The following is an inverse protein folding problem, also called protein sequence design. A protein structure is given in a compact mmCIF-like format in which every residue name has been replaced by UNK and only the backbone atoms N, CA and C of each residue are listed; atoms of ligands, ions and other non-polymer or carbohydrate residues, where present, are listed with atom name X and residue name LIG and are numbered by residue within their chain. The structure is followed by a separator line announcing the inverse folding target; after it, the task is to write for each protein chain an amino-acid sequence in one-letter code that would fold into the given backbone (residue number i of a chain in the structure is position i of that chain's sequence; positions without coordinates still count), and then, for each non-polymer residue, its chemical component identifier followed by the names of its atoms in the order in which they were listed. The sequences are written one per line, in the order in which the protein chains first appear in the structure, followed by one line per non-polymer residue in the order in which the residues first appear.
data_IF_732377083512
#
_entry.id   IF_732377083512
#
_cell.length_a   1.000
_cell.length_b   1.000
_cell.length_c   1.000
_cell.angle_alpha   90.00
_cell.angle_beta   90.00
_cell.angle_gamma   90.00
#
_symmetry.space_group_name_H-M   'P 1'
#
loop_
_entity.id
_entity.type
_entity.pdbx_description
1 polymer ?
#
# COMPACT_ATOMS: atom_id res chain seq x y z
N UNK A 1 27.29 3.38 2.22
CA UNK A 1 25.97 3.78 2.47
C UNK A 1 25.61 3.65 3.09
N UNK A 2 24.49 4.93 3.87
CA UNK A 2 23.69 4.91 4.98
C UNK A 2 22.74 4.09 5.47
N UNK A 3 22.21 3.97 6.84
CA UNK A 3 21.42 3.55 6.92
C UNK A 3 19.68 4.47 6.42
N UNK A 4 20.02 5.37 6.80
CA UNK A 4 19.00 6.58 6.05
C UNK A 4 18.98 6.68 4.61
N UNK A 5 20.13 6.74 3.77
CA UNK A 5 20.16 6.62 2.53
C UNK A 5 18.95 5.43 1.85
N UNK A 6 19.61 3.92 2.17
CA UNK A 6 18.74 3.20 2.28
C UNK A 6 17.56 3.29 2.16
N UNK A 7 16.84 3.63 3.13
CA UNK A 7 15.60 3.96 3.82
C UNK A 7 14.87 5.00 2.42
N UNK A 8 15.34 6.00 2.71
CA UNK A 8 14.76 6.75 1.44
C UNK A 8 15.29 6.40 -0.19
N UNK A 9 15.82 5.25 -0.22
CA UNK A 9 15.70 4.68 -1.53
C UNK A 9 14.04 3.43 -1.34
N UNK A 10 13.73 2.96 -0.80
CA UNK A 10 12.74 2.08 -0.61
C UNK A 10 11.57 3.07 -0.29
N UNK A 11 11.55 4.22 -0.11
CA UNK A 11 10.61 4.84 0.34
C UNK A 11 10.00 5.52 -1.29
N UNK A 12 11.07 5.95 -1.53
CA UNK A 12 11.39 6.27 -3.27
C UNK A 12 10.12 5.26 -4.29
N UNK A 13 11.14 3.56 -3.77
CA UNK A 13 10.17 2.91 -4.75
C UNK A 13 9.24 2.80 -4.86
N UNK A 14 8.29 2.36 -3.41
CA UNK A 14 7.40 2.53 -3.15
C UNK A 14 6.10 3.50 -3.22
N UNK A 15 6.86 4.73 -3.33
CA UNK A 15 6.26 6.26 -3.82
C UNK A 15 5.53 5.54 -5.64
N UNK A 16 6.71 5.56 -6.22
CA UNK A 16 6.93 4.96 -7.66
C UNK A 16 5.71 4.05 -7.81
N UNK A 17 6.02 2.71 -7.06
CA UNK A 17 4.96 1.63 -7.46
C UNK A 17 3.51 2.10 -7.08
N UNK A 18 3.11 3.42 -6.44
CA UNK A 18 2.16 3.51 -5.70
C UNK A 18 1.63 4.48 -6.86
N UNK A 19 2.78 5.49 -8.10
CA UNK A 19 2.86 6.18 -8.73
C UNK A 19 1.71 4.82 -10.25
N UNK A 20 2.52 3.98 -9.96
CA UNK A 20 2.23 2.84 -11.33
C UNK A 20 1.03 2.08 -10.91
N UNK A 21 0.83 2.04 -9.88
CA UNK A 21 -0.94 1.44 -9.45
C UNK A 21 -1.61 2.54 -9.81
N UNK A 22 -1.76 3.41 -10.30
CA UNK A 22 -2.77 4.06 -11.21
C UNK A 22 -2.44 4.47 -13.09
N UNK A 23 -1.67 3.51 -13.48
CA UNK A 23 -1.67 3.28 -14.45
C UNK A 23 -3.21 2.50 -15.55
N UNK A 24 -3.56 3.09 -16.14
CA UNK A 24 -4.77 2.69 -17.27
C UNK A 24 -4.58 2.15 -18.89
N UNK A 25 -5.11 0.84 -18.90
CA UNK A 25 -5.02 0.65 -20.49
C UNK A 25 -3.81 -0.17 -20.60
N UNK A 26 -3.09 0.00 -22.10
CA UNK A 26 -1.97 -0.85 -22.61
C UNK A 26 -0.76 -0.57 -21.76
N UNK A 27 -0.61 0.29 -20.54
CA UNK A 27 0.58 0.75 -19.91
C UNK A 27 0.60 0.21 -18.66
N UNK A 28 -0.39 -0.62 -18.21
CA UNK A 28 -1.37 -1.27 -17.02
C UNK A 28 -0.26 -1.87 -16.55
N UNK A 29 0.60 -2.44 -15.93
CA UNK A 29 1.44 -3.85 -15.47
C UNK A 29 -0.14 -5.03 -15.27
N UNK A 30 0.48 -6.00 -15.36
CA UNK A 30 -0.49 -7.21 -15.10
C UNK A 30 -0.90 -7.54 -14.29
N UNK A 31 -1.90 -8.34 -13.73
CA UNK A 31 -2.32 -8.43 -11.57
C UNK A 31 -1.35 -8.80 -10.74
N UNK A 32 -0.78 -9.85 -11.55
CA UNK A 32 0.47 -11.10 -11.48
C UNK A 32 1.46 -10.07 -10.87
N UNK A 33 1.71 -8.93 -11.90
CA UNK A 33 2.58 -7.94 -11.02
C UNK A 33 1.97 -7.44 -9.59
N UNK A 34 1.35 -6.81 -9.49
CA UNK A 34 0.43 -6.52 -8.14
C UNK A 34 0.86 -7.36 -7.11
N UNK A 35 -0.11 -8.68 -7.28
CA UNK A 35 0.44 -10.49 -6.46
C UNK A 35 1.26 -9.57 -5.83
N UNK A 36 2.45 -9.93 -6.52
CA UNK A 36 3.80 -10.46 -6.07
C UNK A 36 4.47 -9.43 -5.57
N UNK A 37 3.88 -7.89 -5.39
CA UNK A 37 4.22 -6.91 -4.66
C UNK A 37 3.87 -7.03 -3.23
N UNK A 38 2.32 -7.34 -3.77
CA UNK A 38 1.47 -7.54 -1.99
C UNK A 38 2.12 -8.43 -1.50
N UNK A 39 2.64 -9.63 -1.78
CA UNK A 39 3.14 -10.88 -1.11
C UNK A 39 4.44 -10.59 -0.49
N UNK A 40 5.01 -9.72 -1.30
CA UNK A 40 6.54 -9.06 -0.70
C UNK A 40 6.31 -7.83 0.79
N UNK A 41 4.70 -7.17 0.55
CA UNK A 41 4.78 -6.37 1.25
C UNK A 41 4.24 -7.14 2.74
N UNK A 42 3.50 -7.70 2.19
CA UNK A 42 3.17 -9.08 3.28
C UNK A 42 4.51 -9.82 4.37
N UNK A 43 5.35 -10.24 3.42
CA UNK A 43 6.25 -10.47 4.03
C UNK A 43 7.17 -10.17 4.99
N UNK A 44 7.48 -8.78 4.60
CA UNK A 44 8.35 -7.91 5.26
C UNK A 44 7.65 -5.93 5.94
N UNK A 45 6.50 -6.14 5.74
CA UNK A 45 6.00 -4.71 6.27
C UNK A 45 5.70 -4.72 7.63
N UNK A 46 5.69 -5.70 8.55
CA UNK A 46 5.92 -6.52 10.11
C UNK A 46 7.51 -5.30 10.84
N UNK A 47 8.50 -5.47 10.23
CA UNK A 47 9.85 -5.41 9.98
C UNK A 47 10.27 -4.45 9.84
N UNK A 48 9.39 -3.33 9.08
CA UNK A 48 10.25 -2.45 8.10
C UNK A 48 10.06 -1.00 9.32
N UNK A 49 10.81 0.18 9.44
CA UNK A 49 10.63 1.27 9.91
C UNK A 49 9.07 1.92 9.23
N UNK A 50 8.89 2.69 10.35
CA UNK A 50 7.73 3.30 10.15
C UNK A 50 7.46 4.14 8.77
N UNK A 51 8.27 4.98 8.56
CA UNK A 51 8.11 5.67 7.22
C UNK A 51 8.15 4.72 5.57
N UNK A 52 8.44 3.64 5.93
CA UNK A 52 8.71 2.54 5.08
C UNK A 52 7.32 1.72 4.87
N UNK A 53 7.03 1.42 5.96
CA UNK A 53 5.31 1.29 6.33
C UNK A 53 4.61 2.12 5.70
N UNK A 54 4.63 3.20 5.81
CA UNK A 54 3.64 4.14 5.73
C UNK A 54 3.58 4.66 3.78
N UNK A 55 4.24 4.16 3.34
CA UNK A 55 5.09 3.67 1.52
C UNK A 55 4.23 2.26 1.25
N UNK A 56 4.38 1.45 1.44
CA UNK A 56 4.01 0.08 1.47
C UNK A 56 2.33 0.16 1.96
N UNK A 57 1.92 0.60 2.75
CA UNK A 57 0.26 0.76 3.32
C UNK A 57 -0.40 1.88 1.80
N UNK A 58 0.76 2.65 1.22
CA UNK A 58 0.00 3.99 0.22
C UNK A 58 0.03 2.96 -1.26
N UNK A 59 1.26 1.62 -1.02
CA UNK A 59 1.24 0.92 -2.25
C UNK A 59 0.08 -0.15 -2.27
N UNK A 60 -0.26 -0.73 -0.88
CA UNK A 60 -1.16 -1.59 -0.70
C UNK A 60 -3.01 -0.71 -0.83
N UNK A 61 -3.22 -0.16 -0.42
CA UNK A 61 -4.12 1.07 -1.04
C UNK A 61 -4.57 1.58 -2.28
N UNK A 62 -3.52 1.92 -3.03
CA UNK A 62 -2.86 2.01 -4.91
C UNK A 62 -3.99 0.76 -4.90
N UNK A 63 -3.02 -0.48 -5.30
CA UNK A 63 -3.19 -1.84 -5.50
C UNK A 63 -4.38 -2.41 -5.50
N UNK A 64 -5.33 -2.63 -4.33
CA UNK A 64 -6.43 -2.91 -3.47
C UNK A 64 -7.68 -2.00 -4.81
N UNK A 65 -7.35 -0.83 -4.63
CA UNK A 65 -8.25 0.51 -5.56
C UNK A 65 -8.62 -0.19 -6.91
N UNK A 66 -7.89 -1.06 -7.53
CA UNK A 66 -7.67 -1.71 -9.16
C UNK A 66 -8.80 -2.70 -9.10
N UNK A 67 -8.80 -4.30 -8.67
CA UNK A 67 -9.72 -5.01 -9.21
C UNK A 67 -10.25 -5.84 -8.01
N UNK A 68 -11.22 -6.44 -7.68
CA UNK A 68 -11.76 -7.60 -6.92
C UNK A 68 -10.47 -8.24 -6.25
N UNK A 69 -9.53 -9.29 -7.37
CA UNK A 69 -8.72 -9.85 -7.05
C UNK A 69 -7.58 -8.91 -5.73
N UNK A 70 -6.93 -7.64 -6.58
CA UNK A 70 -6.25 -7.37 -5.57
C UNK A 70 -6.54 -6.23 -4.06
N UNK A 71 -8.14 -6.17 -4.88
CA UNK A 71 -8.61 -5.91 -3.45
C UNK A 71 -8.95 -6.85 -2.08
N UNK A 72 -8.90 -7.99 -2.44
CA UNK A 72 -9.58 -9.18 -1.76
C UNK A 72 -7.85 -9.10 -1.06
N UNK A 73 -6.37 -9.07 -1.29
CA UNK A 73 -5.34 -9.79 -1.31
C UNK A 73 -4.80 -8.26 -0.85
N UNK A 74 -4.83 -7.17 -0.76
CA UNK A 74 -4.47 -5.86 -0.43
C UNK A 74 -5.08 -5.87 1.13
N UNK A 75 -6.51 -5.83 0.90
CA UNK A 75 -7.24 -6.15 2.46
C UNK A 75 -7.14 -6.99 3.08
N UNK A 76 -6.83 -8.09 2.76
CA UNK A 76 -6.24 -8.94 4.19
C UNK A 76 -4.96 -8.65 4.40
N UNK A 77 -3.75 -8.01 3.94
CA UNK A 77 -2.79 -7.54 4.36
C UNK A 77 -2.96 -6.45 5.49
N UNK A 78 -3.96 -5.48 4.87
CA UNK A 78 -4.07 -4.21 5.91
C UNK A 78 -4.52 -4.61 7.07
N UNK A 79 -5.97 -5.51 6.90
CA UNK A 79 -6.07 -6.11 8.40
C UNK A 79 -5.07 -6.85 9.36
N UNK A 80 -4.04 -7.33 8.83
CA UNK A 80 -3.36 -7.78 9.55
C UNK A 80 -2.26 -7.26 10.31
N UNK A 81 -2.01 -5.90 9.54
CA UNK A 81 -1.17 -5.04 10.09
C UNK A 81 -1.88 -3.76 10.86
N UNK A 82 -3.13 -3.89 10.46
CA UNK A 82 -3.43 -2.42 11.33
C UNK A 82 -3.40 -1.18 10.94
N UNK A 83 -3.62 -0.56 11.78
CA UNK A 83 -3.37 0.97 10.93
C UNK A 83 -1.96 1.13 11.45
N UNK A 84 -1.57 1.93 10.71
CA UNK A 84 -0.03 2.35 10.81
C UNK A 84 -0.17 4.01 11.57
N UNK A 85 0.73 3.73 12.83
CA UNK A 85 0.45 4.88 13.39
C UNK A 85 2.41 5.55 13.14
N UNK A 86 2.38 6.97 13.24
CA UNK A 86 3.16 7.59 12.03
C UNK A 86 3.29 8.96 13.29
N UNK A 87 4.56 9.61 13.41
CA UNK A 87 4.87 10.91 14.10
C UNK A 87 4.67 11.98 13.36
N UNK A 88 4.03 13.16 12.90
CA UNK A 88 4.19 14.01 11.98
C UNK A 88 4.99 15.28 13.09
N UNK A 89 4.96 16.35 12.14
CA UNK A 89 6.15 17.02 12.73
C UNK A 89 5.03 18.61 13.65
N UNK A 90 3.51 17.95 13.60
CA UNK A 90 2.55 19.13 14.40
C UNK A 90 1.82 18.17 15.42
N UNK A 91 2.32 16.99 16.11
CA UNK A 91 2.14 16.36 16.74
C UNK A 91 1.28 15.40 17.31
N UNK A 92 0.11 14.73 16.29
CA UNK A 92 -0.92 14.12 16.10
C UNK A 92 -1.26 13.89 14.91
N UNK A 93 -0.93 12.84 14.42
CA UNK A 93 -2.12 12.62 12.88
C UNK A 93 -2.82 11.19 13.31
N UNK A 94 -3.95 11.25 12.71
CA UNK A 94 -4.71 9.79 12.50
C UNK A 94 -3.97 8.71 11.87
N UNK A 95 -4.25 7.45 12.86
CA UNK A 95 -3.09 6.13 12.01
C UNK A 95 -3.39 6.23 10.71
N UNK A 96 -2.75 5.98 10.05
CA UNK A 96 -2.90 5.27 8.35
C UNK A 96 -3.62 4.05 8.12
N UNK A 97 -4.84 4.33 8.35
CA UNK A 97 -5.75 3.05 8.13
C UNK A 97 -5.54 2.59 6.61
N UNK A 98 -5.22 1.54 6.31
CA UNK A 98 -5.25 1.62 4.54
C UNK A 98 -6.53 0.47 4.59
N UNK A 99 -6.90 -0.23 5.70
CA UNK A 99 -8.33 -1.05 5.38
C UNK A 99 -9.47 -0.09 5.21
N UNK A 100 -9.27 1.01 5.88
CA UNK A 100 -10.89 2.22 5.54
C UNK A 100 -10.60 2.46 4.29
N UNK A 101 -9.46 3.02 3.55
CA UNK A 101 -9.56 3.37 2.28
C UNK A 101 -10.26 1.78 1.35
N UNK A 102 -9.62 0.91 1.79
CA UNK A 102 -10.29 -0.72 0.69
C UNK A 102 -11.48 -1.14 1.35
N UNK A 103 -12.62 -0.52 2.47
CA UNK A 103 -13.75 -1.05 2.15
C UNK A 103 -14.82 0.34 2.28
N UNK A 104 -14.81 1.12 1.52
CA UNK A 104 -15.97 2.11 1.31
C UNK A 104 -16.60 2.02 0.43
N UNK A 105 -17.88 2.29 1.07
CA UNK A 105 -19.18 1.79 -0.36
C UNK A 105 -18.95 1.89 -1.43
N UNK A 106 -18.71 3.01 -2.20
CA UNK A 106 -18.16 3.04 -3.40
C UNK A 106 -17.19 2.55 -4.09
N UNK A 107 -16.21 2.06 -3.21
CA UNK A 107 -15.36 1.05 -3.49
C UNK A 107 -15.95 -0.07 -3.98
N UNK A 108 -16.63 -0.86 -3.33
CA UNK A 108 -17.02 -1.84 -3.50
C UNK A 108 -17.77 -2.07 -4.60
N UNK A 109 -18.86 -0.98 -4.58
CA UNK A 109 -20.07 -0.72 -5.55
C UNK A 109 -18.89 -1.01 -6.72
N UNK A 110 -17.95 0.04 -6.84
CA UNK A 110 -17.14 -0.07 -8.06
C UNK A 110 -16.31 -1.71 -8.77
N UNK A 111 -15.62 -2.10 -7.96
CA UNK A 111 -15.39 -3.56 -8.03
C UNK A 111 -16.35 -4.60 -8.19
N UNK A 112 -17.62 -4.37 -7.63
CA UNK A 112 -18.40 -5.74 -7.80
C UNK A 112 -18.53 -6.46 -6.20
N UNK A 113 -17.79 -5.82 -5.16
CA UNK A 113 -17.63 -7.13 -3.77
C UNK A 113 -17.79 -6.42 -2.69
#
# INVERSE_FOLDING_TARGET
MSLSEVLALLDCGYGLLYEVSKFSGKKAPPEEFFLAHVKRISDTIGTEPERVRLSMGSVLMGIGKRSPVLNSAALKVARAVGPIEFTSASGECEPFDVAKHLTTDWLKEKLGV
#
